data_IF_502208511116
#
_entry.id   IF_502208511116
#
_cell.length_a   1.000
_cell.length_b   1.000
_cell.length_c   1.000
_cell.angle_alpha   90.00
_cell.angle_beta   90.00
_cell.angle_gamma   90.00
#
_symmetry.space_group_name_H-M   'P 1'
#
loop_
_entity.id
_entity.type
_entity.pdbx_description
1 polymer ?
#
# COMPACT_ATOMS: atom_id res chain seq x y z
N UNK A 1 6.50 12.70 9.42
CA UNK A 1 5.64 11.64 8.21
C UNK A 1 4.02 11.64 8.70
N UNK A 2 3.25 12.42 7.56
CA UNK A 2 2.24 12.00 7.55
C UNK A 2 1.46 10.60 7.51
N UNK A 3 1.44 9.95 8.08
CA UNK A 3 0.70 8.35 8.73
C UNK A 3 -0.44 8.23 7.60
N UNK A 4 -0.37 7.97 6.17
CA UNK A 4 -1.01 7.69 5.00
C UNK A 4 -1.65 6.19 5.45
N UNK A 5 -2.92 5.82 4.52
CA UNK A 5 -3.54 4.34 5.11
C UNK A 5 -3.25 4.21 3.28
N UNK A 6 -3.71 2.66 2.90
CA UNK A 6 -3.99 2.32 2.00
C UNK A 6 -5.01 1.20 2.31
N UNK A 7 -5.83 0.41 1.38
CA UNK A 7 -6.37 -0.74 1.46
C UNK A 7 -6.42 -1.90 0.98
N UNK A 8 -6.32 -2.92 1.15
CA UNK A 8 -6.22 -4.07 -0.01
C UNK A 8 -7.73 -4.95 0.12
N UNK A 9 -8.23 -5.58 -0.80
CA UNK A 9 -9.70 -6.51 -0.63
C UNK A 9 -8.61 -7.51 -0.75
N UNK A 10 -9.79 -8.23 0.40
CA UNK A 10 -9.73 -9.46 0.27
C UNK A 10 -10.46 -10.56 0.19
N UNK A 11 -10.78 -11.72 -0.25
CA UNK A 11 -12.01 -12.80 -0.63
C UNK A 11 -12.32 -13.50 1.24
N UNK A 12 -11.39 -13.47 1.87
CA UNK A 12 -12.09 -13.98 3.49
C UNK A 12 -12.49 -12.97 4.07
N UNK A 13 -12.74 -13.05 5.17
CA UNK A 13 -12.93 -12.35 6.06
C UNK A 13 -11.95 -11.34 6.51
N UNK A 14 -11.59 -9.96 6.99
CA UNK A 14 -10.99 -9.11 7.16
C UNK A 14 -10.10 -9.30 8.05
N UNK A 15 -11.01 -9.89 9.63
CA UNK A 15 -10.99 -10.78 10.72
C UNK A 15 -9.91 -11.56 10.61
N UNK A 16 -9.85 -12.59 9.86
CA UNK A 16 -8.99 -13.58 9.62
C UNK A 16 -8.15 -13.81 8.74
N UNK A 17 -7.80 -12.97 7.86
CA UNK A 17 -6.60 -12.10 7.71
C UNK A 17 -5.83 -11.60 8.24
N UNK A 18 -6.24 -10.60 9.10
CA UNK A 18 -5.65 -10.12 10.22
C UNK A 18 -4.92 -10.79 10.94
N UNK A 19 -5.35 -12.06 11.78
CA UNK A 19 -5.47 -12.79 12.27
C UNK A 19 -4.34 -13.86 11.65
N UNK A 20 -4.19 -14.44 10.37
CA UNK A 20 -3.20 -14.79 9.84
C UNK A 20 -1.97 -14.17 9.61
N UNK A 21 -2.05 -12.55 9.26
CA UNK A 21 -0.84 -12.02 9.09
C UNK A 21 -0.32 -11.75 10.52
N UNK A 22 -0.88 -11.39 11.43
CA UNK A 22 0.00 -11.37 12.88
C UNK A 22 0.35 -12.54 13.23
N UNK A 23 -0.21 -14.21 12.98
CA UNK A 23 0.43 -15.15 13.39
C UNK A 23 1.75 -15.36 12.26
N UNK A 24 2.19 -14.89 11.54
CA UNK A 24 3.26 -14.75 10.81
C UNK A 24 4.17 -13.45 11.01
N UNK A 25 3.92 -12.61 12.11
CA UNK A 25 4.63 -11.78 12.47
C UNK A 25 4.61 -10.39 11.97
N UNK A 26 3.20 -9.69 11.22
CA UNK A 26 2.92 -8.63 11.05
C UNK A 26 2.47 -7.73 12.40
N UNK A 27 2.29 -6.35 12.13
CA UNK A 27 2.09 -5.76 13.59
C UNK A 27 0.75 -4.99 13.31
N UNK A 28 0.21 -5.38 14.47
CA UNK A 28 -1.20 -4.69 14.38
C UNK A 28 -0.84 -3.07 14.83
N UNK A 29 -1.81 -2.22 14.18
CA UNK A 29 -2.15 -0.77 14.01
C UNK A 29 -2.87 -0.87 15.15
N UNK A 30 -2.53 0.35 16.00
CA UNK A 30 -2.96 0.79 17.44
C UNK A 30 -4.63 1.24 16.97
N UNK A 31 -5.41 1.66 18.11
CA UNK A 31 -6.76 2.35 17.81
C UNK A 31 -6.24 3.98 17.36
N UNK A 32 -5.14 4.66 17.89
CA UNK A 32 -4.94 5.75 18.13
C UNK A 32 -4.02 5.71 16.77
N UNK A 33 -3.54 5.37 15.74
CA UNK A 33 -3.07 4.89 14.53
C UNK A 33 -4.52 5.15 13.22
N UNK A 34 -5.78 4.21 13.66
CA UNK A 34 -6.60 4.31 12.85
C UNK A 34 -7.57 4.89 13.13
N UNK A 35 -7.63 6.48 13.38
CA UNK A 35 -8.38 7.38 14.07
C UNK A 35 -9.82 7.35 13.13
N UNK A 36 -9.78 6.97 12.27
CA UNK A 36 -10.50 7.66 10.90
C UNK A 36 -11.82 6.45 10.26
N UNK A 37 -11.19 5.23 10.94
CA UNK A 37 -11.67 3.97 9.55
C UNK A 37 -11.60 2.68 10.86
N UNK A 38 -12.60 2.22 11.25
CA UNK A 38 -12.86 0.90 12.07
C UNK A 38 -12.88 -0.14 11.40
N UNK A 39 -11.89 -0.52 11.09
CA UNK A 39 -11.57 -1.50 10.25
C UNK A 39 -10.17 -2.52 11.07
N UNK A 40 -10.03 -4.24 10.60
CA UNK A 40 -8.70 -4.65 10.97
C UNK A 40 -7.97 -4.44 9.84
N UNK A 41 -6.58 -3.64 10.67
CA UNK A 41 -5.58 -3.17 10.15
C UNK A 41 -3.86 -3.66 10.65
N UNK A 42 -3.29 -3.80 9.59
CA UNK A 42 -2.01 -3.85 10.16
C UNK A 42 -0.67 -2.96 9.82
N UNK A 43 0.20 -2.57 10.36
CA UNK A 43 1.22 -1.63 10.10
C UNK A 43 2.12 -1.91 8.80
N UNK A 44 2.31 -0.91 7.82
CA UNK A 44 2.67 -1.14 6.37
C UNK A 44 3.73 -0.69 6.15
N UNK A 45 4.09 -0.02 5.45
CA UNK A 45 5.46 0.82 5.11
C UNK A 45 5.44 2.32 5.70
N UNK A 46 6.54 2.42 6.03
CA UNK A 46 7.06 3.58 6.24
C UNK A 46 6.10 4.20 7.94
N UNK A 47 5.14 3.31 8.59
CA UNK A 47 4.43 3.47 9.32
C UNK A 47 2.91 3.71 8.61
N UNK A 48 2.92 3.71 7.54
CA UNK A 48 1.41 3.46 6.74
C UNK A 48 1.01 2.43 7.00
N UNK A 49 -0.82 2.65 7.18
CA UNK A 49 -1.82 1.56 7.38
C UNK A 49 -2.44 1.08 5.86
N UNK A 50 -1.99 -0.41 6.63
CA UNK A 50 -2.62 -1.41 5.63
C UNK A 50 -4.11 -1.36 5.67
N UNK A 51 -5.42 -1.39 5.58
CA UNK A 51 -6.52 -1.57 5.82
C UNK A 51 -6.86 -3.03 4.97
N UNK A 52 -7.47 -3.96 5.70
CA UNK A 52 -7.98 -5.69 5.07
C UNK A 52 -9.43 -5.31 4.96
N UNK A 53 -9.58 -5.37 3.63
CA UNK A 53 -11.16 -5.22 3.61
C UNK A 53 -11.66 -6.48 3.09
N UNK A 54 -13.33 -6.71 3.12
CA UNK A 54 -14.06 -7.52 2.93
C UNK A 54 -15.14 -7.41 1.99
N UNK A 55 -15.59 -5.97 2.48
CA UNK A 55 -16.79 -5.50 1.78
C UNK A 55 -16.74 -4.46 0.94
N UNK A 56 -16.03 -4.62 0.09
CA UNK A 56 -15.88 -3.47 -1.65
C UNK A 56 -16.48 -4.46 -2.44
N UNK A 57 -17.39 -3.71 -2.94
CA UNK A 57 -17.92 -3.53 -4.80
C UNK A 57 -18.88 -4.65 -4.90
N UNK A 58 -19.79 -5.39 -3.83
CA UNK A 58 -20.92 -6.03 -4.20
C UNK A 58 -22.26 -5.36 -3.28
N UNK A 59 -21.81 -4.40 -3.19
CA UNK A 59 -23.41 -3.34 -2.91
C UNK A 59 -23.08 -3.30 -1.37
N UNK A 60 -22.27 -3.29 -1.19
CA UNK A 60 -21.25 -2.88 0.35
C UNK A 60 -20.69 -1.33 0.12
N UNK A 61 -20.81 -0.64 1.12
CA UNK A 61 -20.02 0.84 1.10
C UNK A 61 -19.10 0.79 2.26
N UNK A 62 -17.76 0.56 1.99
CA UNK A 62 -16.24 0.97 2.60
C UNK A 62 -16.74 1.91 3.18
N UNK A 63 -17.26 2.96 2.62
CA UNK A 63 -17.31 4.28 3.63
C UNK A 63 -18.40 4.84 4.13
N UNK A 64 -19.25 3.83 4.74
CA UNK A 64 -20.22 3.46 5.67
C UNK A 64 -20.07 4.84 6.76
N UNK A 65 -18.90 4.49 7.23
CA UNK A 65 -18.51 5.09 8.50
C UNK A 65 -18.45 6.24 8.78
N UNK A 66 -18.72 7.00 7.54
CA UNK A 66 -18.82 8.36 6.80
C UNK A 66 -19.54 9.13 6.44
N UNK A 67 -19.67 10.24 7.56
CA UNK A 67 -21.30 10.98 7.00
C UNK A 67 -21.24 11.42 5.25
N UNK A 68 -22.08 11.53 4.54
CA UNK A 68 -22.36 11.93 3.49
C UNK A 68 -22.52 13.21 3.61
N UNK A 69 -21.20 14.28 2.64
CA UNK A 69 -21.46 16.20 2.44
C UNK A 69 -22.72 15.79 1.54
N UNK A 70 -23.22 17.11 2.32
CA UNK A 70 -24.69 17.69 2.13
C UNK A 70 -24.52 18.57 0.83
N UNK A 71 -25.66 18.04 0.00
CA UNK A 71 -25.57 19.08 -1.80
C UNK A 71 -24.83 18.49 -2.38
N UNK A 72 -23.82 17.28 -2.30
CA UNK A 72 -22.36 16.62 -3.18
C UNK A 72 -23.68 15.22 -3.54
N UNK A 73 -23.44 14.91 -4.81
CA UNK A 73 -23.72 14.42 -5.42
C UNK A 73 -22.63 12.81 -5.32
N UNK A 74 -23.16 11.92 -4.18
CA UNK A 74 -22.32 10.96 -3.72
C UNK A 74 -22.10 9.52 -4.99
N UNK A 75 -22.45 9.46 -5.79
CA UNK A 75 -21.72 8.70 -7.26
C UNK A 75 -21.66 9.20 -8.62
N UNK A 76 -20.96 10.72 -8.63
CA UNK A 76 -20.56 11.30 -9.77
C UNK A 76 -20.54 10.69 -11.00
N UNK A 77 -20.58 11.29 -12.39
CA UNK A 77 -20.64 10.81 -13.30
C UNK A 77 -18.94 10.43 -13.10
N UNK A 78 -18.16 10.18 -13.36
CA UNK A 78 -16.62 9.99 -13.41
C UNK A 78 -15.79 10.42 -15.44
N UNK A 79 -14.83 10.52 -15.27
CA UNK A 79 -13.99 10.08 -16.63
C UNK A 79 -13.66 9.17 -17.11
N UNK A 80 -14.58 7.75 -16.95
CA UNK A 80 -14.11 6.40 -17.23
C UNK A 80 -12.76 5.73 -16.59
N UNK A 81 -12.47 6.19 -15.54
CA UNK A 81 -11.12 5.45 -14.77
C UNK A 81 -12.01 4.74 -13.94
N UNK A 82 -11.26 3.12 -13.96
CA UNK A 82 -11.98 2.41 -13.34
C UNK A 82 -11.24 1.08 -12.74
N UNK A 83 -9.70 1.05 -13.12
CA UNK A 83 -8.66 0.82 -11.91
C UNK A 83 -7.67 1.15 -11.66
N UNK A 84 -7.75 0.84 -10.21
CA UNK A 84 -5.69 1.07 -9.81
C UNK A 84 -4.87 0.18 -10.22
N UNK A 85 -3.96 0.10 -10.93
CA UNK A 85 -3.35 -1.05 -11.54
C UNK A 85 -1.82 -0.85 -10.94
N UNK A 86 -1.24 -0.16 -10.04
CA UNK A 86 -0.51 -0.59 -9.11
C UNK A 86 0.08 0.37 -7.49
N UNK A 87 0.22 0.26 -6.74
CA UNK A 87 0.70 0.93 -5.58
C UNK A 87 2.15 1.37 -5.77
N UNK A 88 2.87 2.41 -6.27
CA UNK A 88 4.47 2.47 -6.15
C UNK A 88 4.83 2.42 -4.32
N UNK A 89 5.72 2.24 -3.78
CA UNK A 89 6.86 2.15 -3.13
C UNK A 89 7.56 2.88 -3.20
N UNK A 90 8.47 4.23 -2.44
CA UNK A 90 9.63 4.49 -2.64
C UNK A 90 10.09 3.76 -1.37
N UNK A 91 11.50 3.61 -0.99
CA UNK A 91 12.09 3.11 -0.14
C UNK A 91 13.51 3.58 0.25
N UNK A 92 14.36 4.00 1.50
CA UNK A 92 15.53 4.36 1.58
C UNK A 92 16.29 3.33 1.20
N UNK A 93 17.15 3.41 0.36
CA UNK A 93 18.43 2.58 -0.19
C UNK A 93 18.83 1.86 0.66
N UNK A 94 18.88 0.58 0.46
CA UNK A 94 18.64 -0.90 1.41
C UNK A 94 17.79 -1.35 2.01
N UNK A 95 16.75 -0.95 1.71
CA UNK A 95 15.39 -1.54 2.69
C UNK A 95 14.38 -2.32 1.44
N UNK A 96 15.09 -2.63 0.18
CA UNK A 96 14.10 -3.06 -0.65
C UNK A 96 14.04 -4.87 -0.26
N UNK A 97 14.76 -5.16 0.24
CA UNK A 97 14.79 -7.08 0.72
C UNK A 97 13.74 -7.20 1.98
N UNK A 98 13.92 -5.79 3.21
CA UNK A 98 12.81 -5.71 3.93
C UNK A 98 11.38 -5.64 3.80
N UNK A 99 11.04 -4.78 3.14
CA UNK A 99 9.59 -4.44 2.04
C UNK A 99 9.66 -5.86 1.39
N UNK A 100 10.70 -6.55 0.80
CA UNK A 100 9.37 -7.46 -0.37
C UNK A 100 9.41 -8.51 0.81
N UNK A 101 10.18 -9.05 1.59
CA UNK A 101 10.05 -10.12 2.32
C UNK A 101 8.55 -9.87 3.29
N UNK A 102 8.39 -8.70 3.60
CA UNK A 102 6.95 -8.40 4.12
C UNK A 102 5.52 -8.50 3.39
N UNK A 103 5.74 -8.46 1.91
CA UNK A 103 4.70 -8.68 1.27
C UNK A 103 4.89 -10.24 0.99
N UNK A 104 6.45 -10.58 0.58
CA UNK A 104 6.40 -12.13 0.86
C UNK A 104 5.49 -13.40 1.96
N UNK A 105 6.02 -12.72 3.42
CA UNK A 105 5.86 -13.64 4.16
C UNK A 105 4.79 -13.39 5.24
N UNK A 106 4.03 -11.89 4.79
CA UNK A 106 2.48 -11.91 5.37
C UNK A 106 1.69 -12.25 4.06
N UNK A 107 1.48 -11.92 3.26
CA UNK A 107 0.56 -11.85 1.98
C UNK A 107 0.86 -12.74 1.18
N UNK A 108 1.36 -13.81 0.98
CA UNK A 108 2.93 -14.59 -0.02
C UNK A 108 2.35 -13.80 -1.54
N UNK A 109 3.39 -12.37 -1.36
CA UNK A 109 3.18 -11.83 -2.70
C UNK A 109 4.74 -12.63 -3.26
N UNK A 110 4.83 -12.21 -4.72
CA UNK A 110 5.87 -12.60 -5.08
C UNK A 110 6.37 -11.51 -5.98
N UNK A 111 7.72 -11.56 -6.57
CA UNK A 111 8.73 -11.01 -7.00
C UNK A 111 8.64 -11.88 -8.39
N UNK A 112 7.50 -10.56 -9.21
CA UNK A 112 7.87 -10.82 -11.00
C UNK A 112 8.73 -10.28 -11.67
N UNK A 113 9.02 -9.64 -11.34
CA UNK A 113 10.10 -9.15 -12.22
C UNK A 113 11.15 -7.89 -11.06
N UNK A 114 12.42 -7.90 -11.44
CA UNK A 114 13.42 -6.98 -10.93
C UNK A 114 13.87 -6.07 -12.14
N UNK A 115 13.94 -4.56 -11.82
CA UNK A 115 14.33 -3.51 -13.01
C UNK A 115 15.66 -2.99 -12.24
N UNK A 116 16.73 -2.98 -13.24
CA UNK A 116 17.70 -1.86 -12.60
C UNK A 116 18.12 -1.08 -14.05
N UNK A 117 17.33 0.07 -13.19
CA UNK A 117 16.62 1.31 -14.29
C UNK A 117 17.94 2.32 -14.38
N UNK A 118 18.89 2.72 -15.40
CA UNK A 118 19.99 3.92 -15.74
C UNK A 118 19.43 4.87 -16.37
N UNK A 119 18.93 5.49 -15.76
CA UNK A 119 18.40 7.01 -16.70
C UNK A 119 19.45 7.72 -16.98
N UNK A 120 19.00 8.71 -18.17
CA UNK A 120 20.01 9.71 -18.09
C UNK A 120 20.74 10.42 -17.19
N UNK A 121 20.08 10.37 -16.37
CA UNK A 121 20.74 11.48 -15.14
C UNK A 121 20.74 10.26 -13.87
N UNK A 122 19.38 10.23 -13.56
CA UNK A 122 19.71 9.06 -12.10
C UNK A 122 19.22 7.91 -12.34
N UNK A 123 19.25 7.36 -11.80
CA UNK A 123 18.79 5.38 -11.76
C UNK A 123 17.90 5.09 -10.20
N UNK A 124 17.51 3.89 -10.94
CA UNK A 124 16.17 3.39 -9.15
C UNK A 124 16.52 1.91 -9.68
N UNK A 125 16.47 1.38 -8.60
CA UNK A 125 16.27 -0.23 -8.58
C UNK A 125 14.52 -0.69 -8.34
N UNK A 126 13.90 -1.61 -8.85
CA UNK A 126 12.28 -1.55 -8.72
C UNK A 126 12.38 -3.11 -8.73
N UNK A 127 11.46 -3.19 -8.03
CA UNK A 127 10.99 -4.79 -7.19
C UNK A 127 9.54 -4.93 -8.10
N UNK A 128 8.85 -5.13 -8.13
CA UNK A 128 7.80 -5.68 -8.53
C UNK A 128 7.14 -6.91 -8.04
N UNK A 129 6.66 -6.81 -6.94
CA UNK A 129 5.52 -7.50 -6.18
C UNK A 129 4.16 -7.44 -6.37
N UNK A 130 3.69 -9.15 -6.36
CA UNK A 130 2.56 -9.40 -7.01
C UNK A 130 1.85 -10.56 -5.69
N UNK A 131 0.49 -9.83 -5.90
CA UNK A 131 -0.60 -11.10 -5.58
C UNK A 131 -0.42 -12.27 -5.98
N UNK A 132 -0.82 -13.39 -5.30
CA UNK A 132 -0.96 -14.64 -5.70
C UNK A 132 -2.01 -15.00 -7.20
N UNK A 133 -3.14 -14.18 -6.84
CA UNK A 133 -3.77 -13.73 -7.98
C UNK A 133 -3.41 -12.97 -9.56
N UNK A 134 -2.40 -12.44 -9.07
CA UNK A 134 -1.62 -11.01 -9.87
C UNK A 134 -2.95 -10.25 -10.52
N UNK A 135 -3.63 -9.87 -8.94
CA UNK A 135 -4.45 -8.57 -9.54
C UNK A 135 -3.93 -7.31 -8.44
N UNK A 136 -3.28 -7.63 -7.39
CA UNK A 136 -2.65 -6.41 -6.73
C UNK A 136 -1.17 -6.64 -6.83
N UNK A 137 -0.76 -5.10 -7.14
CA UNK A 137 0.66 -5.47 -7.72
C UNK A 137 1.17 -3.94 -6.77
N UNK A 138 2.41 -4.25 -6.53
CA UNK A 138 3.16 -3.24 -5.78
C UNK A 138 4.75 -3.11 -6.31
N UNK A 139 4.83 -1.87 -6.76
CA UNK A 139 6.50 -2.28 -7.17
C UNK A 139 6.73 -1.38 -5.65
N UNK A 140 8.16 -1.76 -5.72
CA UNK A 140 9.14 -1.24 -4.73
C UNK A 140 10.55 -0.55 -4.94
N UNK A 141 10.69 0.48 -5.04
CA UNK A 141 11.53 1.46 -5.71
C UNK A 141 12.66 1.59 -4.88
N UNK A 142 13.80 1.66 -4.67
CA UNK A 142 14.82 2.40 -4.40
C UNK A 142 15.74 3.17 -5.11
N UNK A 143 17.19 3.40 -4.66
CA UNK A 143 17.94 4.21 -5.45
C UNK A 143 18.85 4.67 -4.26
N UNK A 144 20.35 4.82 -5.16
CA UNK A 144 21.03 4.90 -4.50
C UNK A 144 21.81 6.59 -4.70
N UNK A 145 21.09 6.85 -5.62
CA UNK A 145 21.51 8.47 -6.11
C UNK A 145 20.80 9.43 -5.10
N UNK A 146 21.43 10.35 -4.72
CA UNK A 146 20.91 11.08 -3.83
C UNK A 146 19.87 12.78 -4.59
N UNK A 147 20.21 12.74 -5.73
CA UNK A 147 19.17 13.75 -6.43
C UNK A 147 18.43 13.01 -7.65
N UNK A 148 18.10 11.67 -7.00
CA UNK A 148 16.76 10.81 -7.81
C UNK A 148 15.20 11.26 -7.38
N UNK A 149 14.69 11.05 -8.05
CA UNK A 149 13.43 11.91 -7.67
C UNK A 149 12.32 10.60 -6.38
N UNK A 150 13.08 9.60 -6.30
CA UNK A 150 12.99 8.75 -5.32
C UNK A 150 13.46 9.38 -3.42
N UNK A 151 14.82 10.21 -4.12
CA UNK A 151 15.11 10.66 -2.10
C UNK A 151 14.64 11.84 -2.50
N UNK A 152 14.10 12.77 -3.20
CA UNK A 152 12.98 13.67 -3.44
C UNK A 152 11.95 13.49 -2.60
N UNK A 153 11.39 12.47 -3.01
CA UNK A 153 10.01 12.10 -2.56
C UNK A 153 10.86 11.61 -0.74
N UNK A 154 11.46 10.73 -0.55
CA UNK A 154 11.40 10.39 0.57
C UNK A 154 12.01 11.86 1.56
N UNK A 155 12.77 12.73 1.39
CA UNK A 155 12.86 13.90 1.73
C UNK A 155 11.83 14.93 2.19
N UNK A 156 10.77 15.27 0.83
CA UNK A 156 9.37 15.56 1.30
C UNK A 156 8.29 14.91 1.90
N UNK A 157 8.22 14.24 1.92
CA UNK A 157 7.68 12.79 2.75
C UNK A 157 8.16 12.90 4.02
N UNK A 158 9.31 12.87 4.03
CA UNK A 158 10.22 12.44 5.44
C UNK A 158 9.62 11.38 6.11
N UNK A 159 10.03 10.25 5.18
CA UNK A 159 9.89 8.91 5.67
C UNK A 159 9.58 7.89 3.88
N UNK A 160 9.60 6.80 3.86
CA UNK A 160 9.46 6.00 2.88
C UNK A 160 7.87 5.58 3.17
N UNK A 161 7.31 4.94 2.04
CA UNK A 161 6.01 5.63 1.59
C UNK A 161 5.38 5.43 0.53
N UNK A 162 3.69 5.29 -0.20
CA UNK A 162 3.82 5.19 -1.22
C UNK A 162 3.23 6.63 -1.97
N UNK A 163 3.60 6.42 -3.19
CA UNK A 163 3.63 7.65 -4.26
C UNK A 163 2.72 7.55 -5.27
#
# INVERSE_FOLDING_TARGET
>A
PCACGFAIRFRKPAAEVQAEVLSRGGERATREDTRAIDRPVVMGIGGAMLYLVDDYGSGSNVYADFAPIEGVDQNPVGFGLTFIDHLTHNLYFGNMEKWSNYYEKLFNFREIRYFDIKGAKTGLVSKAMTAPDGIVRIPLNESSDPKSQINEYLDAYNGEGIQ
#
